data_IF_442558078636
#
_entry.id   IF_442558078636
#
_cell.length_a   1.000
_cell.length_b   1.000
_cell.length_c   1.000
_cell.angle_alpha   90.00
_cell.angle_beta   90.00
_cell.angle_gamma   90.00
#
_symmetry.space_group_name_H-M   'P 1'
#
loop_
_entity.id
_entity.type
_entity.pdbx_description
1 polymer ?
#
# COMPACT_ATOMS: atom_id res chain seq x y z
N UNK A 1 57.68 -11.70 -20.59
CA UNK A 1 56.14 -12.13 -20.11
C UNK A 1 55.27 -11.13 -19.92
N UNK A 2 54.34 -10.72 -20.59
CA UNK A 2 52.86 -10.52 -20.38
C UNK A 2 51.85 -10.74 -19.14
N UNK A 3 52.59 -10.68 -18.00
CA UNK A 3 51.15 -10.65 -17.09
C UNK A 3 50.13 -9.63 -17.30
N UNK A 4 49.11 -10.87 -17.68
CA UNK A 4 47.65 -10.23 -18.32
C UNK A 4 47.03 -10.51 -16.77
N UNK A 5 47.10 -8.85 -16.03
CA UNK A 5 46.19 -9.04 -15.01
C UNK A 5 44.63 -8.37 -15.81
N UNK A 6 44.24 -9.86 -15.46
CA UNK A 6 43.01 -10.27 -15.95
C UNK A 6 42.39 -9.33 -14.43
N UNK A 7 42.33 -8.37 -14.18
CA UNK A 7 41.18 -7.41 -13.56
C UNK A 7 39.99 -7.74 -13.94
N UNK A 8 39.58 -9.07 -12.92
CA UNK A 8 38.14 -9.83 -13.00
C UNK A 8 37.95 -8.18 -12.23
N UNK A 9 37.44 -7.45 -12.48
CA UNK A 9 36.22 -6.71 -12.20
C UNK A 9 35.13 -7.44 -12.28
N UNK A 10 35.04 -8.69 -11.32
CA UNK A 10 33.57 -8.83 -11.07
C UNK A 10 33.39 -7.80 -10.44
N UNK A 11 32.51 -7.39 -11.45
CA UNK A 11 31.24 -6.28 -10.87
C UNK A 11 30.98 -6.79 -9.69
N UNK A 12 30.78 -7.16 -8.88
CA UNK A 12 30.20 -7.11 -7.43
C UNK A 12 29.16 -6.10 -8.03
N UNK A 13 27.96 -6.85 -8.56
CA UNK A 13 26.69 -6.34 -8.55
C UNK A 13 26.53 -5.99 -7.17
N UNK A 14 26.85 -4.72 -6.44
CA UNK A 14 26.25 -4.86 -5.32
C UNK A 14 24.93 -4.72 -5.36
N UNK A 15 23.98 -5.28 -5.39
CA UNK A 15 22.39 -4.91 -5.40
C UNK A 15 22.28 -4.45 -3.97
N UNK A 16 22.24 -2.82 -4.78
CA UNK A 16 21.90 -2.55 -3.54
C UNK A 16 20.35 -2.29 -3.79
N UNK A 17 20.14 -3.76 -2.27
CA UNK A 17 18.46 -3.49 -2.31
C UNK A 17 18.89 -2.29 -1.77
N UNK A 18 18.54 -1.03 -2.32
CA UNK A 18 17.31 -0.24 -1.41
C UNK A 18 16.08 -0.80 -1.46
N UNK A 19 16.07 -1.13 -0.07
CA UNK A 19 15.01 -1.03 1.03
C UNK A 19 13.97 0.30 0.64
N UNK A 20 13.64 0.68 -0.55
CA UNK A 20 13.02 1.94 -0.40
C UNK A 20 11.97 1.61 0.54
N UNK A 21 11.91 2.54 1.67
CA UNK A 21 10.99 2.86 2.65
C UNK A 21 9.65 3.35 1.88
N UNK A 22 8.63 2.48 1.13
CA UNK A 22 7.49 3.13 0.77
C UNK A 22 7.22 2.12 -1.09
N UNK A 23 6.30 1.99 -1.48
CA UNK A 23 6.03 1.50 -2.64
C UNK A 23 6.12 2.19 -4.16
N UNK A 24 6.51 1.82 -5.61
CA UNK A 24 6.04 2.22 -6.73
C UNK A 24 5.36 3.22 -7.11
N UNK A 25 4.97 4.29 -6.59
CA UNK A 25 4.15 5.13 -7.29
C UNK A 25 3.82 5.24 -8.74
N UNK A 26 4.21 5.12 -9.76
CA UNK A 26 4.29 4.82 -11.11
C UNK A 26 3.50 3.44 -11.36
N UNK A 27 2.90 2.61 -10.71
CA UNK A 27 2.19 1.32 -10.65
C UNK A 27 1.05 1.44 -10.44
N UNK A 28 0.14 0.88 -10.78
CA UNK A 28 -0.69 0.83 -10.03
C UNK A 28 -0.75 -0.23 -8.68
N UNK A 29 -0.18 -1.55 -8.90
CA UNK A 29 -0.07 -2.10 -7.72
C UNK A 29 0.85 -1.37 -6.73
N UNK A 30 1.78 -0.51 -6.59
CA UNK A 30 2.45 0.67 -5.98
C UNK A 30 1.24 1.44 -5.08
N UNK A 31 0.87 2.01 -6.15
CA UNK A 31 -0.43 3.04 -5.60
C UNK A 31 -1.42 2.46 -4.22
N UNK A 32 -1.72 1.31 -5.31
CA UNK A 32 -2.87 0.00 -4.03
C UNK A 32 -1.90 -0.31 -2.95
N UNK A 33 -0.89 -0.54 -2.73
CA UNK A 33 -0.15 -1.04 -1.37
C UNK A 33 -0.14 0.25 -0.46
N UNK A 34 0.65 1.31 -1.36
CA UNK A 34 0.49 2.85 -0.41
C UNK A 34 -1.08 3.19 0.26
N UNK A 35 -2.04 3.29 -0.49
CA UNK A 35 -3.36 3.17 -0.32
C UNK A 35 -3.66 2.05 1.45
N UNK A 36 -3.71 0.98 1.37
CA UNK A 36 -3.30 0.19 2.28
C UNK A 36 -2.53 0.55 3.44
N UNK A 37 -1.28 0.85 3.35
CA UNK A 37 -0.71 0.96 4.14
C UNK A 37 -1.10 2.10 5.39
N UNK A 38 -1.93 3.14 4.46
CA UNK A 38 -2.20 4.45 4.68
C UNK A 38 -3.39 4.13 5.36
N UNK A 39 -4.47 3.72 5.10
CA UNK A 39 -5.89 3.72 5.21
C UNK A 39 -5.94 2.12 6.59
N UNK A 40 -5.20 1.19 6.19
CA UNK A 40 -5.61 -0.01 6.87
C UNK A 40 -4.78 0.11 8.19
N UNK A 41 -3.35 0.17 7.97
CA UNK A 41 -1.97 0.21 8.68
C UNK A 41 -1.81 0.86 9.59
N UNK A 42 -1.43 2.14 9.06
CA UNK A 42 -1.19 3.41 10.04
C UNK A 42 -2.26 3.93 10.02
N UNK A 43 -3.73 4.09 9.57
CA UNK A 43 -4.67 4.65 9.76
C UNK A 43 -4.67 6.05 9.66
N UNK A 44 -4.23 6.73 9.01
CA UNK A 44 -3.66 8.25 8.44
C UNK A 44 -4.81 8.32 6.95
N UNK A 45 -6.15 8.78 7.71
CA UNK A 45 -7.27 8.86 6.36
C UNK A 45 -6.87 9.99 5.31
N UNK A 46 -6.32 11.03 5.96
CA UNK A 46 -5.84 12.12 5.17
C UNK A 46 -4.72 12.10 4.28
N UNK A 47 -3.81 10.87 4.58
CA UNK A 47 -3.04 10.79 3.68
C UNK A 47 -3.35 9.59 2.60
N UNK A 48 -3.87 8.57 2.84
CA UNK A 48 -5.10 7.43 1.96
C UNK A 48 -5.82 8.52 1.32
N UNK A 49 -6.09 9.95 1.23
CA UNK A 49 -7.28 10.40 0.64
C UNK A 49 -6.31 10.72 -0.35
N UNK A 50 -4.99 10.91 -0.24
CA UNK A 50 -4.41 11.66 -1.46
C UNK A 50 -3.90 10.58 -2.79
N UNK A 51 -3.89 9.07 -2.24
CA UNK A 51 -3.88 8.35 -3.19
C UNK A 51 -5.03 7.68 -4.46
N UNK A 52 -6.74 8.61 -3.50
CA UNK A 52 -7.76 8.15 -3.89
C UNK A 52 -8.41 9.07 -4.94
N UNK A 53 -9.51 8.91 -6.01
CA UNK A 53 -10.41 9.44 -6.76
C UNK A 53 -11.81 9.25 -6.49
N UNK A 54 -12.56 9.60 -7.20
CA UNK A 54 -14.45 9.13 -7.21
C UNK A 54 -14.47 8.50 -6.03
N UNK A 55 -15.59 7.26 -5.88
CA UNK A 55 -15.87 6.52 -5.04
C UNK A 55 -15.18 6.30 -3.96
N UNK A 56 -13.87 5.87 -4.10
CA UNK A 56 -12.90 5.56 -2.69
C UNK A 56 -12.62 7.07 -2.12
N UNK A 57 -12.61 8.42 -2.69
CA UNK A 57 -12.27 9.33 -2.27
C UNK A 57 -13.47 10.08 -1.43
N UNK A 58 -14.51 9.55 -1.99
CA UNK A 58 -16.31 9.86 -1.26
C UNK A 58 -15.94 9.42 0.06
N UNK A 59 -15.76 7.97 0.09
CA UNK A 59 -15.62 6.71 0.77
C UNK A 59 -14.76 7.63 1.84
N UNK A 60 -13.55 8.04 1.77
CA UNK A 60 -12.39 8.27 3.25
C UNK A 60 -13.28 10.06 3.47
N UNK A 61 -13.78 10.58 2.46
CA UNK A 61 -13.77 12.19 3.27
C UNK A 61 -15.28 12.01 4.42
N UNK A 62 -15.62 10.61 4.20
CA UNK A 62 -16.70 10.06 5.18
C UNK A 62 -16.46 9.69 6.55
N UNK A 63 -15.44 8.88 6.19
CA UNK A 63 -14.72 7.96 7.04
C UNK A 63 -13.85 9.25 8.24
N UNK A 64 -13.26 10.36 7.12
CA UNK A 64 -12.98 11.37 8.01
C UNK A 64 -14.20 11.85 8.74
N UNK A 65 -14.92 12.59 8.19
CA UNK A 65 -16.46 13.13 8.88
C UNK A 65 -16.45 12.34 9.89
N UNK A 66 -16.88 11.04 9.81
CA UNK A 66 -17.15 10.34 10.81
C UNK A 66 -15.89 9.82 11.89
N UNK A 67 -14.81 10.25 12.01
CA UNK A 67 -13.93 10.07 12.95
C UNK A 67 -13.43 11.55 13.12
N UNK A 68 -14.09 12.93 12.83
CA UNK A 68 -13.91 13.83 13.39
C UNK A 68 -13.85 13.94 14.77
N UNK A 69 -12.90 14.60 15.22
CA UNK A 69 -12.82 15.18 17.02
C UNK A 69 -11.71 14.06 17.81
N UNK A 70 -11.50 12.85 16.95
CA UNK A 70 -10.61 11.66 17.36
C UNK A 70 -8.95 12.01 16.73
N UNK A 71 -8.42 11.93 18.24
CA UNK A 71 -7.03 12.70 17.31
C UNK A 71 -5.97 10.90 17.27
N UNK A 72 -5.62 10.41 16.26
CA UNK A 72 -4.90 9.32 16.01
C UNK A 72 -3.74 9.97 15.39
N UNK A 73 -2.55 9.62 16.40
CA UNK A 73 -0.85 9.62 16.29
C UNK A 73 -0.20 8.35 16.82
N UNK A 74 0.78 8.96 16.50
CA UNK A 74 1.84 7.99 17.25
C UNK A 74 1.80 7.14 18.87
N UNK A 75 1.14 7.83 19.26
CA UNK A 75 0.88 7.66 20.90
C UNK A 75 -0.45 6.81 20.90
N UNK A 76 -1.30 7.00 19.93
CA UNK A 76 -2.67 6.20 19.35
C UNK A 76 -2.57 4.64 19.37
N UNK A 77 -2.98 3.80 20.48
CA UNK A 77 -3.01 2.25 20.29
C UNK A 77 -3.47 1.40 19.05
N UNK A 78 -2.85 0.96 18.34
CA UNK A 78 -3.52 0.50 17.06
C UNK A 78 -3.24 -0.87 16.97
N UNK A 79 -4.22 -1.84 16.26
CA UNK A 79 -3.91 -2.96 16.25
C UNK A 79 -2.58 -3.39 15.18
N UNK A 80 -2.12 -4.31 15.25
CA UNK A 80 -1.15 -4.80 14.83
C UNK A 80 -1.61 -5.41 13.08
N UNK A 81 -1.57 -4.91 11.98
CA UNK A 81 -2.03 -5.14 10.95
C UNK A 81 -0.67 -5.92 10.23
N UNK A 82 -0.61 -7.03 9.50
CA UNK A 82 -0.08 -7.49 8.40
C UNK A 82 -0.98 -7.87 7.20
N UNK A 83 -0.55 -7.81 6.21
CA UNK A 83 -1.33 -8.32 4.87
C UNK A 83 -0.24 -8.62 3.84
N UNK A 84 -0.97 -9.36 3.29
CA UNK A 84 -0.30 -9.96 1.35
C UNK A 84 -1.28 -9.53 0.36
N UNK A 85 -0.83 -9.89 -0.53
CA UNK A 85 -1.23 -9.60 -1.72
C UNK A 85 -1.70 -10.98 -2.28
N UNK A 86 -3.21 -11.30 -2.53
CA UNK A 86 -3.57 -12.95 -3.01
C UNK A 86 -3.72 -12.36 -4.62
N UNK A 87 -4.10 -11.57 -4.75
CA UNK A 87 -4.69 -11.88 -6.58
C UNK A 87 -4.72 -10.27 -6.86
N UNK A 88 -3.99 -10.75 -8.40
CA UNK A 88 -4.43 -9.30 -9.34
C UNK A 88 -4.77 -9.39 -10.37
N UNK A 89 -5.12 -8.05 -11.07
CA UNK A 89 -6.04 -8.13 -12.61
C UNK A 89 -5.78 -7.34 -12.72
N UNK A 90 -4.71 -6.65 -13.49
CA UNK A 90 -4.02 -5.58 -14.52
C UNK A 90 -4.13 -5.82 -16.02
N UNK A 91 -4.75 -4.41 -16.38
CA UNK A 91 -5.20 -3.89 -17.40
C UNK A 91 -4.37 -2.19 -17.58
N UNK A 92 -4.39 -1.68 -19.13
CA UNK A 92 -3.90 -0.73 -19.58
C UNK A 92 -4.21 0.60 -18.30
N UNK A 93 -5.54 0.67 -18.46
CA UNK A 93 -6.39 1.41 -17.52
C UNK A 93 -6.89 1.69 -16.13
N UNK A 94 -7.13 0.71 -15.73
CA UNK A 94 -7.65 0.22 -14.84
C UNK A 94 -7.32 -1.64 -14.04
N UNK A 95 -7.23 -1.03 -13.12
CA UNK A 95 -6.37 -2.74 -11.94
C UNK A 95 -7.23 -2.95 -10.74
N UNK A 96 -7.55 -4.21 -10.43
CA UNK A 96 -7.88 -4.56 -9.21
C UNK A 96 -6.65 -5.64 -8.43
N UNK A 97 -6.74 -5.52 -7.05
CA UNK A 97 -6.06 -6.23 -6.15
C UNK A 97 -6.58 -6.54 -4.74
N UNK A 98 -6.41 -8.00 -4.82
CA UNK A 98 -6.98 -8.06 -3.37
C UNK A 98 -6.00 -8.81 -2.19
N UNK A 99 -5.91 -7.99 -1.16
CA UNK A 99 -5.00 -8.12 -0.39
C UNK A 99 -5.80 -8.84 1.09
N UNK A 100 -5.24 -9.76 1.45
CA UNK A 100 -5.64 -10.30 3.19
C UNK A 100 -5.03 -9.61 4.19
N UNK A 101 -5.67 -8.61 4.94
CA UNK A 101 -5.15 -8.39 6.28
C UNK A 101 -5.15 -9.42 7.21
N UNK A 102 -4.22 -9.11 8.23
CA UNK A 102 -4.47 -10.39 9.15
C UNK A 102 -4.32 -9.22 10.31
N UNK A 103 -4.94 -8.90 11.14
CA UNK A 103 -5.43 -7.57 12.38
C UNK A 103 -5.66 -8.12 13.39
N UNK A 104 -4.43 -8.25 14.30
CA UNK A 104 -3.63 -8.78 15.76
C UNK A 104 -4.21 -7.26 16.99
N UNK A 105 -4.90 -7.82 17.56
CA UNK A 105 -5.57 -6.71 19.14
C UNK A 105 -4.46 -6.75 19.88
N UNK A 106 -4.50 -6.26 21.03
CA UNK A 106 -3.19 -5.72 22.26
C UNK A 106 -4.01 -7.05 23.14
N UNK A 107 -4.99 -7.61 23.46
CA UNK A 107 -5.71 -9.04 23.84
C UNK A 107 -4.91 -10.30 23.44
N UNK A 108 -4.35 -10.13 22.12
CA UNK A 108 -3.87 -11.41 21.22
C UNK A 108 -5.02 -11.81 20.81
N UNK A 109 -6.29 -11.72 20.85
CA UNK A 109 -7.19 -12.19 19.53
C UNK A 109 -6.66 -11.25 18.48
N UNK A 110 -6.99 -12.47 17.11
CA UNK A 110 -6.86 -12.28 15.58
C UNK A 110 -8.14 -12.38 14.58
N UNK A 111 -8.16 -11.39 13.31
CA UNK A 111 -9.06 -11.61 12.41
C UNK A 111 -8.15 -11.62 11.63
N UNK A 112 -8.60 -12.39 10.53
CA UNK A 112 -8.62 -11.69 8.98
C UNK A 112 -9.49 -10.85 8.51
N UNK A 113 -9.14 -9.71 7.21
CA UNK A 113 -10.35 -9.32 6.18
C UNK A 113 -9.48 -9.28 5.28
N UNK A 114 -10.09 -9.21 4.10
CA UNK A 114 -10.43 -9.05 2.53
C UNK A 114 -10.42 -7.46 2.24
N UNK A 115 -9.76 -6.98 1.62
CA UNK A 115 -9.75 -5.42 0.82
C UNK A 115 -9.08 -5.89 -0.68
N UNK A 116 -10.53 -5.62 -1.56
CA UNK A 116 -10.31 -5.44 -2.79
C UNK A 116 -10.58 -3.68 -3.15
N UNK A 117 -9.07 -3.64 -3.51
CA UNK A 117 -8.56 -2.18 -4.37
C UNK A 117 -8.57 -2.52 -5.75
N UNK A 118 -9.61 -1.25 -5.80
CA UNK A 118 -9.58 -1.05 -7.55
C UNK A 118 -8.76 0.44 -7.90
N UNK A 119 -8.10 0.13 -9.00
CA UNK A 119 -7.35 1.70 -9.24
C UNK A 119 -7.70 2.03 -10.92
N UNK A 120 -7.59 3.07 -10.86
CA UNK A 120 -7.79 3.98 -12.56
C UNK A 120 -6.28 4.88 -12.41
N UNK A 121 -6.10 4.26 -13.98
CA UNK A 121 -4.84 5.38 -14.65
C UNK A 121 -6.01 6.73 -14.79
N UNK A 122 -5.29 7.75 -14.03
CA UNK A 122 -5.52 9.30 -14.97
C UNK A 122 -4.16 9.93 -14.82
N UNK A 123 -4.98 11.29 -15.52
CA UNK A 123 -4.13 12.32 -16.17
C UNK A 123 -2.86 12.16 -15.56
N UNK A 124 -2.68 12.18 -13.86
CA UNK A 124 -1.49 12.70 -13.30
C UNK A 124 -1.07 11.07 -12.65
N UNK A 125 -1.36 9.99 -13.13
CA UNK A 125 -0.91 8.97 -12.48
C UNK A 125 -2.01 7.88 -11.75
N UNK A 126 -1.91 6.75 -11.53
CA UNK A 126 -2.62 5.71 -10.93
C UNK A 126 -3.33 5.99 -9.30
N UNK A 127 -4.53 5.86 -9.53
CA UNK A 127 -5.68 6.34 -8.24
C UNK A 127 -6.39 5.56 -8.08
N UNK A 128 -6.32 4.92 -6.70
CA UNK A 128 -7.71 3.93 -5.93
C UNK A 128 -9.31 4.74 -5.85
N UNK A 129 -9.75 4.39 -6.82
CA UNK A 129 -11.30 4.29 -7.78
C UNK A 129 -12.28 3.56 -6.32
N UNK A 130 -11.74 2.62 -5.98
CA UNK A 130 -13.30 2.39 -5.11
C UNK A 130 -11.99 1.32 -4.08
N UNK A 131 -12.69 0.74 -3.10
CA UNK A 131 -12.09 -0.03 -2.53
C UNK A 131 -13.71 -0.88 -1.73
N UNK A 132 -13.15 -2.22 -1.28
CA UNK A 132 -14.09 -3.10 -0.50
C UNK A 132 -13.40 -3.78 0.76
N UNK A 133 -14.26 -4.05 1.79
CA UNK A 133 -13.75 -4.79 2.70
C UNK A 133 -14.74 -5.77 2.87
N UNK A 134 -14.32 -7.02 3.33
CA UNK A 134 -15.19 -8.59 3.20
C UNK A 134 -14.27 -9.56 4.46
N UNK A 135 -15.28 -10.52 5.31
CA UNK A 135 -15.08 -11.62 5.68
C UNK A 135 -13.67 -12.33 4.95
#
# INVERSE_FOLDING_TARGET
>A
MKIKLKIVVRAVALALFLTACGHDLNTAQGVAEEFVDHHYVKIDLQKAKQFTVSVAQAKIDEEIRLTSGQTIDASTQKPRVNYALLEKNEGEQRSTYLFEGKIQSDDGTSFTRKWSIATRKESNGWRVSNFTESE
#
